data_IF_865920199278
#
_entry.id   IF_865920199278
#
_cell.length_a   1.000
_cell.length_b   1.000
_cell.length_c   1.000
_cell.angle_alpha   90.00
_cell.angle_beta   90.00
_cell.angle_gamma   90.00
#
_symmetry.space_group_name_H-M   'P 1'
#
loop_
_entity.id
_entity.type
_entity.pdbx_description
1 polymer ?
#
# COMPACT_ATOMS: atom_id res chain seq x y z
N UNK A 1 -13.38 3.59 23.81
CA UNK A 1 -12.39 3.52 22.09
C UNK A 1 -11.70 2.04 21.79
N UNK A 2 -12.14 1.38 21.01
CA UNK A 2 -11.64 -0.05 20.34
C UNK A 2 -10.35 0.15 19.25
N UNK A 3 -8.93 0.04 19.93
CA UNK A 3 -8.59 -0.41 18.98
C UNK A 3 -8.17 -1.22 17.88
N UNK A 4 -8.78 -0.68 16.42
CA UNK A 4 -8.70 -0.98 15.43
C UNK A 4 -7.65 -1.95 14.69
N UNK A 5 -7.22 -2.69 15.03
CA UNK A 5 -6.19 -3.49 14.91
C UNK A 5 -6.18 -4.36 12.94
N UNK A 6 -5.42 -3.85 12.41
CA UNK A 6 -5.21 -4.38 11.21
C UNK A 6 -4.06 -5.31 10.60
N UNK A 7 -4.29 -6.25 9.69
CA UNK A 7 -2.80 -7.59 9.77
C UNK A 7 -3.02 -7.07 8.33
N UNK A 8 -1.61 -7.37 8.02
CA UNK A 8 -0.44 -6.69 7.05
C UNK A 8 -0.12 -8.21 6.25
N UNK A 9 -0.05 -8.72 4.71
CA UNK A 9 0.36 -9.07 4.38
C UNK A 9 1.56 -9.11 2.96
N UNK A 10 2.66 -9.83 2.99
CA UNK A 10 3.67 -9.35 2.20
C UNK A 10 3.42 -10.25 0.87
N UNK A 11 3.77 -9.46 0.05
CA UNK A 11 3.80 -9.83 -1.66
C UNK A 11 5.55 -10.59 -1.54
N UNK A 12 4.75 -12.21 -1.80
CA UNK A 12 5.73 -13.19 -2.05
C UNK A 12 6.39 -13.31 -3.43
N UNK A 13 7.68 -12.93 -3.60
CA UNK A 13 8.66 -12.89 -4.90
C UNK A 13 8.95 -14.41 -4.88
N UNK A 14 8.31 -15.15 -5.90
CA UNK A 14 8.88 -16.01 -6.45
C UNK A 14 10.28 -15.49 -7.25
N UNK A 15 11.29 -16.04 -6.84
CA UNK A 15 12.61 -15.88 -7.22
C UNK A 15 14.28 -16.57 -6.44
N UNK A 16 14.12 -17.46 -7.57
CA UNK A 16 15.41 -18.63 -7.00
C UNK A 16 16.33 -17.91 -5.62
N UNK A 17 16.65 -19.00 -5.19
CA UNK A 17 17.67 -19.01 -4.25
C UNK A 17 19.53 -18.70 -4.61
N UNK A 18 20.31 -17.28 -4.15
CA UNK A 18 21.76 -17.76 -4.73
C UNK A 18 21.72 -16.83 -3.13
N UNK A 19 22.66 -17.69 -2.90
CA UNK A 19 23.69 -17.20 -1.16
C UNK A 19 24.71 -15.88 -1.79
N UNK A 20 24.35 -14.67 -1.77
CA UNK A 20 25.62 -13.88 -1.73
C UNK A 20 25.57 -13.14 -0.70
N UNK A 21 26.37 -13.57 0.62
CA UNK A 21 26.74 -12.11 1.75
C UNK A 21 27.98 -11.43 0.36
N UNK A 22 26.96 -10.41 0.38
CA UNK A 22 28.35 -9.14 0.31
C UNK A 22 27.95 -8.17 1.19
N UNK A 23 28.68 -8.08 2.50
CA UNK A 23 28.65 -6.65 3.37
C UNK A 23 28.54 -5.20 2.39
N UNK A 24 27.70 -4.94 2.13
CA UNK A 24 27.53 -3.12 1.34
C UNK A 24 27.36 -2.14 2.79
N UNK A 25 28.13 -1.38 2.97
CA UNK A 25 28.37 -0.35 4.18
C UNK A 25 28.05 0.60 3.55
N UNK A 26 26.55 0.86 3.91
CA UNK A 26 25.54 1.61 3.65
C UNK A 26 25.64 3.04 4.04
N UNK A 27 26.45 3.79 2.80
CA UNK A 27 26.56 5.34 2.68
C UNK A 27 25.43 5.67 2.36
N UNK A 28 24.64 6.37 3.06
CA UNK A 28 23.12 7.12 2.36
C UNK A 28 23.19 7.44 1.47
N UNK A 29 21.68 7.24 0.64
CA UNK A 29 21.92 8.06 -0.71
C UNK A 29 21.63 6.99 -1.79
N UNK A 30 20.80 6.13 -1.47
CA UNK A 30 19.87 5.41 -3.04
C UNK A 30 18.39 4.61 -2.47
N UNK A 31 17.38 6.02 -2.46
CA UNK A 31 16.36 4.97 -2.19
C UNK A 31 15.88 4.96 -4.13
N UNK A 32 15.88 3.74 -4.10
CA UNK A 32 14.70 3.11 -5.54
C UNK A 32 13.68 4.13 -5.65
N UNK A 33 13.11 5.13 -5.14
CA UNK A 33 11.78 5.64 -5.12
C UNK A 33 11.87 6.63 -6.23
N UNK A 34 10.82 7.07 -6.94
CA UNK A 34 11.06 8.69 -7.52
C UNK A 34 10.81 9.79 -6.89
N UNK A 35 10.36 9.30 -5.50
CA UNK A 35 10.36 10.53 -4.58
C UNK A 35 11.61 11.02 -3.64
N UNK A 36 11.89 11.97 -3.27
CA UNK A 36 13.01 12.48 -2.16
C UNK A 36 12.56 12.20 -1.01
N UNK A 37 11.79 11.96 -0.77
CA UNK A 37 11.11 11.20 0.43
C UNK A 37 11.33 9.63 0.99
N UNK A 38 11.37 8.94 1.66
CA UNK A 38 10.72 7.43 2.27
C UNK A 38 9.69 6.91 2.24
N UNK A 39 8.90 7.29 1.00
CA UNK A 39 7.74 7.11 0.91
C UNK A 39 6.80 5.58 0.92
N UNK A 40 6.08 5.04 2.06
CA UNK A 40 5.49 3.54 1.83
C UNK A 40 4.10 3.75 0.93
N UNK A 41 3.72 3.11 0.25
CA UNK A 41 2.24 2.48 -0.18
C UNK A 41 1.59 2.00 0.49
N UNK A 42 0.36 2.28 1.07
CA UNK A 42 -0.39 1.39 2.31
C UNK A 42 -1.88 1.17 1.26
N UNK A 43 -2.55 0.07 1.10
CA UNK A 43 -3.81 -0.49 0.18
C UNK A 43 -4.23 -1.40 1.36
N UNK A 44 -5.70 -0.85 1.69
CA UNK A 44 -6.66 -1.61 2.38
C UNK A 44 -7.08 -2.69 1.55
N UNK A 45 -7.23 -3.80 2.07
CA UNK A 45 -7.64 -5.10 1.38
C UNK A 45 -9.28 -4.85 1.27
N UNK A 46 -10.18 -4.46 2.53
CA UNK A 46 -11.23 -4.21 2.35
C UNK A 46 -11.85 -2.82 1.30
N UNK A 47 -11.01 -2.08 1.27
CA UNK A 47 -11.22 -0.82 0.12
C UNK A 47 -11.17 -1.70 -1.41
N UNK A 48 -9.65 -2.04 -1.73
CA UNK A 48 -10.07 -3.23 -2.85
C UNK A 48 -11.63 -4.01 -3.50
N UNK A 49 -11.60 -4.67 -2.01
CA UNK A 49 -12.53 -5.56 -2.06
C UNK A 49 -14.10 -4.87 -2.32
N UNK A 50 -14.31 -3.75 -1.76
CA UNK A 50 -15.75 -3.21 -1.85
C UNK A 50 -15.20 -2.36 -3.65
N UNK A 51 -14.08 -2.09 -4.09
CA UNK A 51 -14.26 -1.39 -5.59
C UNK A 51 -14.44 -2.36 -6.26
N UNK A 52 -13.64 -4.05 -5.80
CA UNK A 52 -13.74 -4.89 -6.93
C UNK A 52 -15.52 -5.62 -7.19
N UNK A 53 -16.07 -5.37 -5.70
CA UNK A 53 -17.75 -5.80 -5.88
C UNK A 53 -18.18 -4.65 -6.16
N UNK A 54 -18.57 -3.69 -6.68
CA UNK A 54 -18.85 -2.27 -7.48
C UNK A 54 -18.67 -2.41 -8.75
N UNK A 55 -17.34 -2.92 -9.45
CA UNK A 55 -17.19 -3.13 -10.47
C UNK A 55 -17.55 -4.22 -10.67
N UNK A 56 -18.15 -5.24 -10.02
CA UNK A 56 -18.68 -6.56 -10.74
C UNK A 56 -17.26 -7.66 -11.59
N UNK A 57 -16.30 -7.17 -10.87
CA UNK A 57 -14.74 -7.82 -11.17
C UNK A 57 -13.42 -8.04 -10.89
N UNK A 58 -13.09 -8.70 -10.54
CA UNK A 58 -11.83 -8.94 -9.66
C UNK A 58 -10.67 -8.13 -10.48
N UNK A 59 -9.52 -7.44 -9.56
CA UNK A 59 -8.41 -6.70 -9.79
C UNK A 59 -7.53 -7.59 -9.22
N UNK A 60 -6.50 -7.77 -10.06
CA UNK A 60 -5.25 -8.18 -9.91
C UNK A 60 -4.43 -7.31 -9.06
N UNK A 61 -3.88 -7.48 -7.87
CA UNK A 61 -3.63 -6.74 -6.74
C UNK A 61 -2.15 -6.15 -7.23
N UNK A 62 -1.21 -6.46 -8.07
CA UNK A 62 -0.07 -6.48 -7.94
C UNK A 62 -0.14 -5.14 -9.73
N UNK A 63 -1.15 -5.01 -10.43
CA UNK A 63 -1.55 -3.45 -10.29
C UNK A 63 -1.52 -2.68 -9.94
N UNK A 64 -1.77 -2.38 -8.72
CA UNK A 64 -2.16 -1.14 -7.95
C UNK A 64 -0.40 -0.89 -7.03
N UNK A 65 0.80 -1.89 -7.38
CA UNK A 65 2.24 -1.73 -6.79
C UNK A 65 2.16 -1.17 -5.65
N UNK A 66 1.25 -2.14 -4.42
CA UNK A 66 1.70 -1.05 -3.19
C UNK A 66 2.49 -1.85 -2.71
N UNK A 67 3.41 -1.32 -1.62
CA UNK A 67 4.26 -1.79 -0.90
C UNK A 67 3.41 -2.70 0.55
N UNK A 68 2.89 -2.07 0.84
CA UNK A 68 1.69 -2.88 1.88
C UNK A 68 0.51 -3.16 1.70
N UNK A 69 -0.01 -4.12 1.88
CA UNK A 69 -1.59 -4.25 1.94
C UNK A 69 -1.89 -4.73 3.34
N UNK A 70 -3.08 -4.27 3.37
CA UNK A 70 -3.21 -4.80 5.00
C UNK A 70 -4.87 -4.91 5.10
N UNK A 71 -5.30 -5.39 6.13
CA UNK A 71 -7.04 -5.97 6.63
C UNK A 71 -7.52 -5.50 7.85
N UNK A 72 -8.47 -5.89 8.56
CA UNK A 72 -9.19 -5.19 9.56
C UNK A 72 -9.50 -4.29 9.85
N UNK A 73 -9.09 -3.12 9.28
CA UNK A 73 -9.93 -1.85 9.61
C UNK A 73 -11.04 -1.97 7.93
N UNK A 74 -12.30 -0.90 8.29
CA UNK A 74 -13.44 -0.78 7.50
C UNK A 74 -13.23 0.09 5.90
N UNK A 75 -13.49 -0.33 5.17
CA UNK A 75 -13.38 -0.08 3.42
C UNK A 75 -13.54 1.46 3.56
N UNK A 76 -12.03 2.08 2.90
CA UNK A 76 -11.81 3.44 2.65
C UNK A 76 -11.64 4.51 3.81
N UNK A 77 -11.63 3.92 4.99
CA UNK A 77 -11.01 4.29 6.41
C UNK A 77 -9.65 5.05 6.59
N UNK A 78 -9.10 4.57 5.55
CA UNK A 78 -7.64 4.67 5.54
C UNK A 78 -7.29 6.28 4.92
N UNK A 79 -8.40 6.47 4.29
CA UNK A 79 -8.44 8.34 3.71
C UNK A 79 -8.52 8.85 5.28
N UNK A 80 -9.34 8.49 6.09
CA UNK A 80 -9.41 9.19 7.31
C UNK A 80 -7.99 9.49 8.15
N UNK A 81 -6.79 8.31 8.03
CA UNK A 81 -6.10 8.17 8.60
C UNK A 81 -4.41 9.55 8.26
N UNK A 82 -5.01 10.60 7.32
CA UNK A 82 -4.27 11.42 6.26
C UNK A 82 -3.82 12.71 7.44
N UNK A 83 -2.02 13.25 7.68
CA UNK A 83 -2.16 13.52 8.95
C UNK A 83 -1.57 12.69 9.88
N UNK A 84 -2.34 11.45 10.61
CA UNK A 84 -1.98 10.90 11.55
C UNK A 84 -1.08 9.86 11.58
N UNK A 85 -0.06 9.79 12.68
CA UNK A 85 0.83 8.49 12.55
C UNK A 85 0.04 7.17 12.92
N UNK A 86 0.86 6.10 12.39
CA UNK A 86 0.83 4.37 12.07
C UNK A 86 1.74 3.88 12.89
N UNK A 87 1.71 3.16 13.80
CA UNK A 87 2.33 2.23 14.21
C UNK A 87 2.32 0.91 13.37
N UNK A 88 3.51 0.06 12.83
CA UNK A 88 3.65 -0.30 12.19
C UNK A 88 4.41 -1.46 12.55
N UNK A 89 4.38 -2.87 13.35
CA UNK A 89 5.09 -3.73 14.04
C UNK A 89 6.13 -2.52 14.84
N UNK A 90 7.75 -2.40 14.58
CA UNK A 90 8.52 -1.54 14.84
C UNK A 90 8.71 0.13 14.51
N UNK A 91 8.19 -0.30 13.36
CA UNK A 91 8.16 0.85 12.82
C UNK A 91 7.21 2.27 12.79
N UNK A 92 7.70 3.61 12.85
CA UNK A 92 6.27 4.55 13.09
C UNK A 92 6.37 5.63 11.34
N UNK A 93 5.25 5.76 10.98
CA UNK A 93 5.31 6.32 10.00
C UNK A 93 3.95 7.65 9.94
N UNK A 94 4.17 8.16 9.08
CA UNK A 94 2.61 9.24 9.11
C UNK A 94 2.08 9.46 7.90
N UNK A 95 1.12 9.16 7.39
CA UNK A 95 0.22 9.11 6.64
C UNK A 95 0.01 10.64 6.16
N UNK A 96 0.85 10.77 4.58
CA UNK A 96 0.51 12.27 4.02
C UNK A 96 -0.51 12.58 3.16
N UNK A 97 -0.96 11.23 2.12
CA UNK A 97 -2.22 11.82 1.01
C UNK A 97 -2.40 10.63 0.63
N UNK A 98 -3.93 10.88 -0.06
CA UNK A 98 -4.06 9.12 -0.51
C UNK A 98 -3.21 9.10 -1.88
N UNK A 99 -3.02 7.96 -2.72
CA UNK A 99 -2.62 7.65 -3.62
C UNK A 99 -3.48 7.93 -4.95
N UNK A 100 -3.19 8.88 -5.85
CA UNK A 100 -3.83 8.85 -7.29
C UNK A 100 -3.24 7.68 -8.25
N UNK A 101 -4.24 7.25 -8.78
CA UNK A 101 -3.88 6.58 -9.47
C UNK A 101 -3.53 6.80 -11.24
N UNK A 102 -2.95 6.16 -11.80
CA UNK A 102 -2.22 6.07 -12.81
C UNK A 102 -2.61 4.84 -14.23
N UNK A 103 -2.34 5.72 -15.28
CA UNK A 103 -2.82 4.54 -16.43
C UNK A 103 -1.96 2.97 -16.10
N UNK A 104 -0.88 3.25 -15.50
CA UNK A 104 0.01 1.78 -15.21
C UNK A 104 -1.09 1.23 -14.60
N UNK A 105 -2.29 0.84 -14.16
CA UNK A 105 -3.22 0.00 -13.08
C UNK A 105 -4.06 -0.71 -14.10
N UNK A 106 -4.37 0.03 -15.50
CA UNK A 106 -5.14 -0.43 -16.60
C UNK A 106 -4.17 -1.73 -17.23
N UNK A 107 -2.42 -2.02 -16.88
CA UNK A 107 -2.21 -3.23 -17.44
C UNK A 107 -2.21 -4.42 -16.50
N UNK A 108 -2.42 -5.42 -17.13
CA UNK A 108 -2.63 -6.96 -16.24
C UNK A 108 -1.32 -7.24 -15.88
N UNK A 109 -0.48 -7.17 -15.29
CA UNK A 109 1.06 -7.95 -14.61
C UNK A 109 1.24 -9.20 -15.19
N UNK A 110 0.05 -10.05 -15.63
CA UNK A 110 -0.01 -11.49 -15.83
C UNK A 110 0.68 -12.01 -17.30
N UNK A 111 -0.34 -10.66 -17.78
CA UNK A 111 -0.41 -10.87 -19.71
C UNK A 111 -0.08 -9.51 -20.50
N UNK A 112 0.54 -8.53 -20.00
CA UNK A 112 0.84 -7.21 -20.07
C UNK A 112 0.35 -6.13 -21.23
N UNK A 113 -1.53 -6.78 -21.22
CA UNK A 113 -2.21 -6.16 -22.17
C UNK A 113 -3.23 -5.05 -21.15
N UNK A 114 -3.76 -4.03 -21.44
CA UNK A 114 -4.87 -3.26 -21.16
C UNK A 114 -6.10 -3.89 -21.10
N UNK A 115 -6.72 -4.37 -19.98
CA UNK A 115 -7.73 -5.11 -19.43
C UNK A 115 -8.66 -4.86 -18.48
N UNK A 116 -8.47 -3.45 -18.36
CA UNK A 116 -9.33 -3.16 -17.24
C UNK A 116 -9.32 -1.71 -17.33
N UNK A 117 -9.82 -0.72 -16.54
CA UNK A 117 -9.92 1.23 -16.42
C UNK A 117 -10.13 0.85 -14.97
N UNK A 118 -9.55 1.21 -14.69
CA UNK A 118 -9.78 1.59 -13.21
C UNK A 118 -9.35 2.90 -12.54
N UNK A 119 -9.21 3.75 -13.11
CA UNK A 119 -9.15 5.38 -13.24
C UNK A 119 -10.97 6.16 -13.50
N UNK A 120 -11.69 5.08 -15.00
CA UNK A 120 -12.65 5.47 -14.82
C UNK A 120 -13.66 4.82 -14.05
N UNK A 121 -13.55 3.54 -13.74
CA UNK A 121 -14.24 2.61 -12.95
C UNK A 121 -14.47 3.40 -11.60
N UNK A 122 -12.74 3.92 -10.76
CA UNK A 122 -13.01 4.95 -9.47
C UNK A 122 -13.87 6.17 -9.72
N UNK A 123 -13.17 6.99 -10.93
CA UNK A 123 -13.95 8.02 -11.04
C UNK A 123 -15.65 8.19 -11.03
N UNK A 124 -16.29 7.14 -11.38
CA UNK A 124 -17.42 6.77 -11.72
C UNK A 124 -18.38 6.17 -10.81
N UNK A 125 -17.22 5.86 -9.88
CA UNK A 125 -18.08 5.03 -8.64
C UNK A 125 -17.72 5.90 -7.14
N UNK A 126 -16.59 6.57 -7.01
CA UNK A 126 -16.68 7.35 -6.02
C UNK A 126 -16.07 8.80 -6.11
N UNK A 127 -16.04 9.10 -7.48
CA UNK A 127 -15.83 10.77 -8.10
C UNK A 127 -14.43 11.12 -7.92
N UNK A 128 -12.81 10.31 -7.59
CA UNK A 128 -11.96 10.25 -7.64
C UNK A 128 -11.14 9.28 -8.28
N UNK A 129 -9.86 9.40 -8.35
CA UNK A 129 -9.48 7.83 -8.62
C UNK A 129 -7.85 7.54 -7.97
N UNK A 130 -8.44 7.72 -6.65
CA UNK A 130 -7.49 7.46 -5.46
C UNK A 130 -7.84 6.00 -4.91
N UNK A 131 -6.68 5.38 -4.90
CA UNK A 131 -6.92 3.78 -3.79
C UNK A 131 -5.54 3.77 -2.80
N UNK A 132 -5.81 3.46 -1.72
CA UNK A 132 -4.90 3.48 -1.08
C UNK A 132 -4.14 5.02 -0.59
N UNK A 133 -3.20 5.13 0.23
CA UNK A 133 -2.39 6.12 1.26
C UNK A 133 -0.99 5.88 0.94
N UNK A 134 -0.33 6.91 0.71
CA UNK A 134 1.05 6.80 1.21
C UNK A 134 1.46 7.60 2.20
N UNK A 135 2.38 7.04 2.80
CA UNK A 135 3.00 7.06 4.28
C UNK A 135 4.43 7.35 4.16
N UNK A 136 4.93 8.30 5.29
CA UNK A 136 6.35 8.57 5.34
C UNK A 136 6.76 7.92 6.59
N UNK A 137 8.05 7.43 6.80
CA UNK A 137 8.55 6.65 7.67
C UNK A 137 9.19 7.79 8.46
N UNK A 138 8.63 8.17 9.70
CA UNK A 138 9.00 8.49 10.60
C UNK A 138 9.82 8.20 11.75
N UNK A 139 10.16 6.90 11.94
CA UNK A 139 11.09 6.02 12.43
C UNK A 139 11.30 4.55 12.01
N UNK A 140 12.39 4.43 11.63
CA UNK A 140 12.38 3.16 11.12
C UNK A 140 11.97 2.23 12.42
N UNK A 141 11.98 1.11 11.76
CA UNK A 141 12.16 -0.49 12.44
C UNK A 141 11.53 -1.56 11.39
N UNK A 142 11.58 -2.71 11.99
CA UNK A 142 11.31 -3.73 11.38
C UNK A 142 9.77 -3.81 11.79
N UNK A 143 9.03 -4.81 10.53
CA UNK A 143 7.77 -5.32 10.57
C UNK A 143 7.81 -6.38 9.63
N UNK A 144 6.58 -7.62 9.95
CA UNK A 144 6.53 -8.86 9.22
C UNK A 144 4.88 -9.16 8.82
N UNK A 145 4.65 -9.96 8.28
CA UNK A 145 3.29 -10.46 8.06
C UNK A 145 2.87 -10.59 9.04
N UNK A 146 1.26 -10.28 9.46
CA UNK A 146 0.76 -10.35 10.96
C UNK A 146 0.64 -9.47 11.81
N UNK A 147 1.98 -8.55 11.83
CA UNK A 147 1.93 -6.51 12.62
C UNK A 147 0.42 -6.27 12.63
N UNK A 148 0.55 -5.92 13.66
CA UNK A 148 -0.85 -4.84 14.20
C UNK A 148 -0.60 -3.50 13.37
N UNK A 149 -1.50 -2.91 12.85
CA UNK A 149 -1.27 -1.59 12.29
C UNK A 149 -2.25 -0.73 13.28
N UNK A 150 -1.45 0.34 14.13
CA UNK A 150 -2.45 0.82 14.92
C UNK A 150 -2.54 2.26 14.49
N UNK A 151 -3.10 3.45 14.58
CA UNK A 151 -3.28 4.64 14.42
C UNK A 151 -2.82 5.30 16.04
N UNK A 152 -1.98 5.77 16.02
CA UNK A 152 -1.47 6.29 17.05
C UNK A 152 -2.63 7.84 17.76
N UNK A 153 -2.77 7.81 18.86
CA UNK A 153 -3.34 9.00 19.46
C UNK A 153 -2.19 10.41 18.94
N UNK A 154 -3.36 11.46 18.78
CA UNK A 154 -2.44 12.58 18.45
C UNK A 154 -2.01 13.53 20.29
#
# INVERSE_FOLDING_TARGET
>A
MGRQRAQWKRRTRHGRDRPQQRHCGFSQLHSFCDQRRKVVSLINLASLRDYEAKVGARRHRRRFRANVWFSGAAAWSERGWIGQQLQVGGAVMRVTKPITRCPATEVNPETAQRDADPLEELRRLYGHVELGVHAEVVEGGRFAVGDAIEVLPE
#
